data_IF_728884023825
#
_entry.id   IF_728884023825
#
_cell.length_a   1.000
_cell.length_b   1.000
_cell.length_c   1.000
_cell.angle_alpha   90.00
_cell.angle_beta   90.00
_cell.angle_gamma   90.00
#
_symmetry.space_group_name_H-M   'P 1'
#
loop_
_entity.id
_entity.type
_entity.pdbx_description
1 polymer ?
#
# COMPACT_ATOMS: atom_id res chain seq x y z
N UNK A 1 -2.86 -21.71 7.87
CA UNK A 1 -4.33 -21.50 8.52
C UNK A 1 -5.03 -20.36 7.82
N UNK A 2 -5.98 -20.36 7.54
CA UNK A 2 -6.77 -18.67 7.46
C UNK A 2 -7.84 -18.41 8.42
N UNK A 3 -7.14 -17.15 9.00
CA UNK A 3 -7.84 -16.58 10.24
C UNK A 3 -8.41 -14.59 9.88
N UNK A 4 -9.87 -14.63 10.28
CA UNK A 4 -10.39 -13.34 9.60
C UNK A 4 -10.29 -12.82 8.17
N UNK A 5 -10.47 -14.42 7.56
CA UNK A 5 -9.67 -13.98 5.97
C UNK A 5 -8.67 -13.76 5.29
N UNK A 6 -7.69 -13.51 6.21
CA UNK A 6 -5.99 -13.71 5.55
C UNK A 6 -5.52 -15.02 5.99
N UNK A 7 -4.61 -15.10 5.46
CA UNK A 7 -3.77 -16.31 5.05
C UNK A 7 -2.83 -15.77 6.09
N UNK A 8 -2.13 -16.85 7.52
CA UNK A 8 -1.31 -17.23 7.99
C UNK A 8 -0.36 -17.84 7.52
N UNK A 9 0.91 -17.09 6.98
CA UNK A 9 1.81 -17.56 6.87
C UNK A 9 3.40 -16.62 6.57
N UNK A 10 4.40 -17.57 6.35
CA UNK A 10 5.82 -16.80 7.32
C UNK A 10 5.91 -16.07 5.82
N UNK A 11 5.49 -16.86 4.53
CA UNK A 11 5.95 -16.41 3.27
C UNK A 11 4.91 -15.03 3.26
N UNK A 12 5.42 -13.83 2.67
CA UNK A 12 4.57 -12.59 2.05
C UNK A 12 3.81 -12.85 0.50
N UNK A 13 4.20 -13.81 0.02
CA UNK A 13 4.08 -14.16 -1.38
C UNK A 13 2.39 -14.60 -1.29
N UNK A 14 2.50 -15.70 -0.37
CA UNK A 14 0.92 -16.45 -0.70
C UNK A 14 0.00 -15.66 0.17
N UNK A 15 0.66 -14.40 0.98
CA UNK A 15 -0.62 -13.51 1.76
C UNK A 15 -1.22 -12.74 0.16
N UNK A 16 -0.19 -12.32 -0.61
CA UNK A 16 -0.72 -11.27 -2.03
C UNK A 16 -1.82 -12.22 -2.27
N UNK A 17 -0.93 -13.54 -2.77
CA UNK A 17 -2.22 -13.99 -4.02
C UNK A 17 -3.43 -14.18 -3.28
N UNK A 18 -3.22 -14.68 -1.79
CA UNK A 18 -5.17 -14.88 -1.44
C UNK A 18 -5.38 -13.64 -1.41
N UNK A 19 -4.89 -12.23 -1.57
CA UNK A 19 -5.30 -10.55 -1.93
C UNK A 19 -5.98 -10.61 -3.00
N UNK A 20 -4.53 -11.59 -3.62
CA UNK A 20 -5.18 -10.86 -5.12
C UNK A 20 -6.64 -11.81 -5.85
N UNK A 21 -6.36 -13.38 -5.42
CA UNK A 21 -7.52 -13.79 -5.57
C UNK A 21 -9.22 -13.52 -4.83
N UNK A 22 -8.87 -12.86 -3.70
CA UNK A 22 -10.20 -12.48 -2.67
C UNK A 22 -10.43 -11.17 -3.78
N UNK A 23 -9.96 -10.25 -4.24
CA UNK A 23 -10.18 -8.55 -5.20
C UNK A 23 -10.48 -9.18 -6.10
N UNK A 24 -10.15 -10.00 -6.88
CA UNK A 24 -10.66 -10.84 -8.06
C UNK A 24 -11.97 -11.18 -8.17
N UNK A 25 -12.35 -12.06 -7.07
CA UNK A 25 -13.72 -12.35 -6.72
C UNK A 25 -14.50 -11.76 -6.74
N UNK A 26 -14.51 -10.25 -5.71
CA UNK A 26 -14.79 -8.76 -5.63
C UNK A 26 -15.43 -8.07 -6.92
N UNK A 27 -13.99 -8.07 -7.86
CA UNK A 27 -14.23 -7.24 -8.91
C UNK A 27 -15.09 -8.34 -9.84
N UNK A 28 -15.09 -9.20 -10.33
CA UNK A 28 -16.10 -9.38 -10.74
C UNK A 28 -17.51 -9.75 -10.53
N UNK A 29 -17.64 -9.95 -8.80
CA UNK A 29 -19.14 -9.81 -8.49
C UNK A 29 -19.62 -8.67 -8.60
N UNK A 30 -18.62 -7.46 -8.46
CA UNK A 30 -19.46 -5.94 -9.08
C UNK A 30 -19.33 -5.80 -10.21
N UNK A 31 -18.85 -6.57 -11.34
CA UNK A 31 -19.12 -6.12 -12.79
C UNK A 31 -20.94 -5.75 -12.81
N UNK A 32 -21.69 -6.43 -12.57
CA UNK A 32 -22.55 -6.36 -12.32
C UNK A 32 -23.61 -5.03 -12.12
N UNK A 33 -22.72 -4.22 -11.08
CA UNK A 33 -23.06 -3.24 -10.67
C UNK A 33 -21.94 -1.32 -11.26
N UNK A 34 -20.90 -1.70 -12.11
CA UNK A 34 -20.33 -0.91 -12.76
C UNK A 34 -19.44 -0.99 -13.54
N UNK A 35 -18.28 -2.05 -12.99
CA UNK A 35 -16.94 -1.75 -13.66
C UNK A 35 -16.97 -3.03 -15.34
N UNK A 36 -17.57 -2.65 -16.23
CA UNK A 36 -18.15 -3.42 -17.38
C UNK A 36 -17.48 -2.52 -18.84
N UNK A 37 -16.72 -3.04 -19.47
CA UNK A 37 -16.27 -2.43 -20.65
C UNK A 37 -17.10 -1.71 -21.19
N UNK A 38 -17.28 -0.64 -21.38
CA UNK A 38 -17.90 0.53 -22.11
C UNK A 38 -19.22 0.62 -21.53
N UNK A 39 -19.29 0.51 -20.48
CA UNK A 39 -20.76 1.21 -20.34
C UNK A 39 -20.71 2.62 -18.76
N UNK A 40 -19.40 2.85 -17.99
CA UNK A 40 -19.67 3.00 -17.11
C UNK A 40 -18.39 4.64 -16.94
N UNK A 41 -18.69 5.61 -16.53
CA UNK A 41 -17.43 6.54 -16.32
C UNK A 41 -16.29 5.97 -15.35
N UNK A 42 -15.34 6.37 -15.99
CA UNK A 42 -14.00 6.20 -15.37
C UNK A 42 -13.81 6.72 -13.97
N UNK A 43 -14.67 7.89 -13.20
CA UNK A 43 -14.68 8.51 -12.57
C UNK A 43 -15.96 7.88 -11.39
N UNK A 44 -16.69 6.78 -11.76
CA UNK A 44 -17.21 5.42 -11.22
C UNK A 44 -16.47 4.86 -10.80
N UNK A 45 -15.88 4.55 -11.74
CA UNK A 45 -14.93 3.01 -11.44
C UNK A 45 -13.76 3.42 -10.49
N UNK A 46 -13.17 4.76 -10.44
CA UNK A 46 -12.22 5.21 -9.48
C UNK A 46 -13.24 4.91 -8.36
N UNK A 47 -14.29 5.80 -7.82
CA UNK A 47 -14.82 5.72 -6.98
C UNK A 47 -15.04 4.04 -6.41
N UNK A 48 -15.22 2.89 -7.51
CA UNK A 48 -16.04 1.68 -6.91
C UNK A 48 -14.21 1.33 -6.48
N UNK A 49 -13.36 1.25 -7.19
CA UNK A 49 -12.11 1.01 -6.99
C UNK A 49 -11.52 1.28 -5.74
N UNK A 50 -11.61 2.64 -5.35
CA UNK A 50 -11.71 3.59 -3.72
C UNK A 50 -11.92 2.52 -2.83
N UNK A 51 -13.55 2.68 -2.83
CA UNK A 51 -14.24 2.24 -1.62
C UNK A 51 -14.37 0.92 -1.58
N UNK A 52 -14.29 -0.34 -2.73
CA UNK A 52 -14.35 -1.36 -2.43
C UNK A 52 -13.79 -2.55 -2.73
N UNK A 53 -12.79 -2.38 -3.78
CA UNK A 53 -11.45 -3.00 -4.40
C UNK A 53 -10.10 -3.00 -3.48
N UNK A 54 -9.89 -1.71 -3.40
CA UNK A 54 -8.51 -1.12 -2.84
C UNK A 54 -8.46 -2.03 -1.25
N UNK A 55 -9.39 -1.66 -0.76
CA UNK A 55 -9.72 -2.00 0.99
C UNK A 55 -9.30 -4.14 0.95
N UNK A 56 -9.88 -4.58 0.24
CA UNK A 56 -10.04 -5.93 -0.35
C UNK A 56 -8.74 -6.38 -0.56
N UNK A 57 -7.74 -5.12 -1.50
CA UNK A 57 -6.52 -6.18 -2.27
C UNK A 57 -5.14 -5.83 -0.48
N UNK A 58 -5.78 -4.41 0.22
CA UNK A 58 -4.97 -3.99 0.53
C UNK A 58 -5.11 -4.37 2.67
N UNK A 59 -5.79 -5.00 2.89
CA UNK A 59 -5.91 -5.70 4.05
C UNK A 59 -5.32 -6.52 4.08
N UNK A 60 -4.41 -6.24 5.19
CA UNK A 60 -3.33 -7.15 5.83
C UNK A 60 -2.30 -7.02 5.28
N UNK A 61 -1.76 -5.92 4.40
CA UNK A 61 -0.39 -5.96 3.70
C UNK A 61 0.06 -4.77 4.41
N UNK A 62 -0.52 -3.74 4.83
CA UNK A 62 -0.05 -2.53 5.57
C UNK A 62 0.25 -2.59 6.73
N UNK A 63 -0.03 -4.26 7.21
CA UNK A 63 0.73 -4.59 8.64
C UNK A 63 1.92 -5.63 8.63
N UNK A 64 1.93 -5.50 7.41
CA UNK A 64 3.35 -6.64 7.15
C UNK A 64 4.87 -5.54 6.94
N UNK A 65 5.63 -6.27 7.04
CA UNK A 65 7.09 -5.59 6.94
C UNK A 65 7.32 -6.15 5.06
N UNK A 66 6.89 -5.37 4.53
CA UNK A 66 7.81 -5.47 3.35
C UNK A 66 9.00 -4.76 3.15
N UNK A 67 9.86 -5.03 2.96
CA UNK A 67 11.57 -4.67 2.08
C UNK A 67 10.88 -3.66 1.22
N UNK A 68 11.33 -2.93 0.93
CA UNK A 68 11.34 -1.75 -0.40
C UNK A 68 11.71 -2.12 -1.86
N UNK A 69 12.52 -3.47 -1.60
CA UNK A 69 12.60 -4.62 -3.09
C UNK A 69 11.80 -5.89 -3.41
N UNK A 70 10.60 -5.79 -2.81
CA UNK A 70 9.71 -6.98 -2.53
C UNK A 70 9.01 -6.96 -4.30
N UNK A 71 9.29 -8.24 -4.77
CA UNK A 71 8.60 -8.38 -5.93
C UNK A 71 7.24 -8.52 -5.66
N UNK A 72 6.63 -8.83 -4.62
CA UNK A 72 5.34 -9.14 -3.70
C UNK A 72 4.64 -7.48 -4.05
N UNK A 73 4.59 -6.36 -3.84
CA UNK A 73 4.43 -5.19 -4.23
C UNK A 73 4.64 -4.53 -5.46
N UNK A 74 4.79 -5.15 -6.50
CA UNK A 74 5.08 -5.00 -7.93
C UNK A 74 4.18 -5.96 -8.61
N UNK A 75 4.38 -7.07 -7.60
CA UNK A 75 2.42 -7.87 -7.97
C UNK A 75 1.53 -7.29 -8.26
N UNK A 76 1.15 -6.94 -6.89
CA UNK A 76 0.11 -6.03 -6.08
C UNK A 76 -0.21 -4.95 -7.45
N UNK A 77 0.48 -4.19 -7.47
CA UNK A 77 0.71 -3.08 -8.55
C UNK A 77 0.19 -3.27 -10.13
N UNK A 78 1.19 -4.37 -10.70
CA UNK A 78 1.01 -4.71 -11.75
C UNK A 78 -0.95 -5.29 -12.10
N UNK A 79 -1.31 -6.26 -10.49
CA UNK A 79 -2.94 -6.64 -10.42
C UNK A 79 -3.78 -5.41 -10.64
N UNK A 80 -3.37 -4.60 -9.87
CA UNK A 80 -4.28 -3.35 -9.30
C UNK A 80 -4.26 -2.96 -11.14
N UNK A 81 -3.30 -2.19 -12.24
CA UNK A 81 -3.40 -1.86 -13.07
C UNK A 81 -3.93 -2.53 -14.43
N UNK A 82 -4.05 -4.23 -14.39
CA UNK A 82 -4.63 -5.05 -15.23
C UNK A 82 -6.21 -5.18 -14.77
N UNK A 83 -6.77 -4.68 -13.60
CA UNK A 83 -8.00 -4.92 -13.09
C UNK A 83 -8.57 -3.40 -13.79
N UNK A 84 -8.11 -2.36 -13.55
CA UNK A 84 -8.24 -0.70 -13.91
C UNK A 84 -8.61 -0.83 -15.78
N UNK A 85 -7.43 -1.56 -16.39
CA UNK A 85 -7.73 -1.42 -17.78
C UNK A 85 -8.80 -2.50 -18.58
N UNK A 86 -8.94 -3.60 -17.66
CA UNK A 86 -10.08 -4.33 -17.92
C UNK A 86 -11.46 -3.95 -17.64
N UNK A 87 -11.14 -2.43 -16.57
CA UNK A 87 -12.62 -2.61 -16.45
C UNK A 87 -12.92 -1.27 -17.55
N UNK A 88 -11.99 -0.34 -18.02
CA UNK A 88 -12.04 0.57 -19.27
C UNK A 88 -12.16 0.27 -20.90
N UNK A 89 -11.92 -1.20 -20.39
CA UNK A 89 -11.69 -1.50 -21.57
C UNK A 89 -10.10 -1.29 -22.77
N UNK A 90 -9.10 -1.18 -21.75
CA UNK A 90 -7.80 -0.72 -22.32
C UNK A 90 -7.46 -2.09 -22.63
N UNK A 91 -6.05 -2.00 -23.79
CA UNK A 91 -5.51 -3.54 -23.75
C UNK A 91 -4.60 -3.58 -22.86
N UNK A 92 -3.85 -4.88 -22.68
CA UNK A 92 -3.34 -5.31 -21.54
C UNK A 92 -1.75 -4.48 -21.68
N UNK A 93 -0.89 -4.05 -22.63
CA UNK A 93 0.41 -3.60 -23.44
C UNK A 93 -0.29 -2.06 -22.90
N UNK A 94 -1.42 -1.47 -22.62
CA UNK A 94 -1.06 0.05 -22.43
C UNK A 94 0.57 0.33 -21.01
N UNK A 95 0.61 1.89 -20.92
CA UNK A 95 1.26 1.62 -20.00
C UNK A 95 0.76 2.03 -18.70
N UNK A 96 1.38 1.61 -17.73
CA UNK A 96 0.56 1.60 -16.22
C UNK A 96 0.72 2.81 -15.43
N UNK A 97 1.52 3.65 -15.68
CA UNK A 97 1.85 4.64 -15.14
C UNK A 97 0.78 6.01 -15.72
N UNK A 98 0.30 6.26 -16.60
CA UNK A 98 -0.38 7.21 -16.90
C UNK A 98 -1.87 6.68 -16.54
N UNK A 99 -1.90 5.77 -16.71
CA UNK A 99 -3.38 5.04 -16.81
C UNK A 99 -3.96 5.70 -14.62
N UNK A 100 -2.52 5.29 -13.94
CA UNK A 100 -3.17 5.71 -12.68
C UNK A 100 -3.08 7.49 -12.23
N UNK A 101 -2.35 7.91 -13.16
CA UNK A 101 -2.31 9.50 -12.99
C UNK A 101 -3.81 10.14 -13.41
N UNK A 102 -4.25 9.69 -14.92
CA UNK A 102 -5.42 10.38 -15.00
C UNK A 102 -6.48 9.73 -14.23
N UNK A 103 -6.84 9.08 -14.04
CA UNK A 103 -7.65 8.28 -12.33
C UNK A 103 -7.54 8.78 -11.38
N UNK A 104 -6.55 9.56 -11.27
CA UNK A 104 -5.76 9.93 -9.73
C UNK A 104 -5.97 8.72 -9.06
N UNK A 105 -5.13 7.75 -9.02
CA UNK A 105 -5.29 6.56 -7.99
C UNK A 105 -4.02 6.46 -7.79
N UNK A 106 -3.73 6.48 -6.21
CA UNK A 106 -2.64 6.03 -5.58
C UNK A 106 -1.60 4.92 -5.79
N UNK A 107 -0.32 4.98 -5.70
CA UNK A 107 -0.28 3.56 -6.02
C UNK A 107 -0.18 2.77 -4.42
N UNK A 108 -0.35 1.23 -4.76
CA UNK A 108 0.03 0.89 -3.40
C UNK A 108 1.07 0.96 -2.74
N UNK A 109 2.59 0.80 -2.99
CA UNK A 109 3.56 0.84 -2.57
C UNK A 109 3.26 2.60 -1.95
N UNK A 110 2.94 3.54 -2.49
CA UNK A 110 2.32 5.30 -1.60
C UNK A 110 1.24 4.72 -0.57
N UNK A 111 0.06 4.12 -1.24
CA UNK A 111 -0.66 4.09 0.31
C UNK A 111 -0.43 3.17 1.34
N UNK A 112 0.40 2.11 0.94
CA UNK A 112 0.94 1.59 2.23
C UNK A 112 2.18 2.58 3.25
N UNK A 113 2.57 3.35 2.72
CA UNK A 113 3.20 4.06 3.59
C UNK A 113 2.49 5.02 4.06
N UNK A 114 1.81 5.95 3.38
CA UNK A 114 0.52 6.72 4.17
C UNK A 114 -0.02 6.18 5.27
N UNK A 115 -0.69 4.85 5.06
CA UNK A 115 -1.30 4.05 5.81
C UNK A 115 -0.30 3.58 7.54
N UNK A 116 0.76 3.13 6.98
CA UNK A 116 1.54 3.29 8.04
C UNK A 116 1.73 4.08 9.16
N UNK A 117 2.39 5.61 8.29
CA UNK A 117 2.66 6.75 8.84
C UNK A 117 1.25 7.20 9.68
N UNK A 118 0.01 6.98 8.85
CA UNK A 118 -1.21 7.38 9.92
C UNK A 118 -1.60 6.51 11.23
N UNK A 119 -1.40 5.44 10.86
CA UNK A 119 -1.41 4.60 12.01
C UNK A 119 0.17 4.57 13.39
N UNK A 120 0.91 5.65 13.02
CA UNK A 120 2.14 5.84 13.79
C UNK A 120 1.75 7.26 14.24
N UNK A 121 0.78 7.87 13.95
CA UNK A 121 0.85 9.49 14.24
C UNK A 121 -0.39 8.86 15.11
N UNK A 122 -1.50 7.86 14.69
CA UNK A 122 -2.33 7.70 16.39
C UNK A 122 -1.94 7.43 17.25
N UNK A 123 -0.95 5.90 16.94
CA UNK A 123 -0.03 5.21 18.12
C UNK A 123 0.47 6.57 19.16
N UNK A 124 1.03 7.39 18.46
CA UNK A 124 1.59 9.09 19.07
C UNK A 124 0.44 9.67 19.99
N UNK A 125 -0.51 10.03 19.04
CA UNK A 125 -1.45 10.86 19.66
C UNK A 125 -2.00 10.27 20.99
N UNK A 126 -2.39 8.68 20.99
CA UNK A 126 -3.40 7.97 21.91
C UNK A 126 -2.83 7.27 22.61
N UNK A 127 -1.68 6.93 23.05
CA UNK A 127 -0.84 6.41 23.71
C UNK A 127 0.13 7.08 24.57
N UNK A 128 0.31 7.41 25.81
CA UNK A 128 1.81 7.76 26.78
C UNK A 128 2.83 6.89 26.41
N UNK A 129 2.30 5.76 26.28
CA UNK A 129 4.10 4.61 25.85
C UNK A 129 4.51 5.18 24.76
N UNK A 130 3.39 5.52 23.59
CA UNK A 130 4.03 5.76 22.45
C UNK A 130 4.92 6.84 22.38
N UNK A 131 4.45 7.89 22.98
CA UNK A 131 5.37 9.12 23.47
C UNK A 131 6.32 8.79 23.90
N UNK A 132 6.30 8.26 25.06
CA UNK A 132 7.85 7.79 25.67
C UNK A 132 8.76 7.06 24.55
N UNK A 133 8.15 6.08 23.36
CA UNK A 133 9.21 5.54 22.87
C UNK A 133 9.58 6.03 21.91
N UNK A 134 8.77 7.58 21.52
CA UNK A 134 8.88 8.21 20.26
C UNK A 134 10.22 9.03 21.12
N UNK A 135 9.95 10.07 21.84
CA UNK A 135 10.68 10.60 22.89
C UNK A 135 12.01 10.05 22.63
N UNK A 136 12.09 8.56 23.08
CA UNK A 136 13.49 8.11 23.36
C UNK A 136 14.09 7.57 22.25
N UNK A 137 13.23 7.64 21.04
CA UNK A 137 13.91 7.34 19.66
C UNK A 137 14.64 8.80 19.35
N UNK A 138 13.76 10.04 19.38
CA UNK A 138 14.53 11.09 18.81
C UNK A 138 15.80 11.32 19.96
N UNK A 139 15.83 11.17 21.39
CA UNK A 139 16.62 11.40 21.77
C UNK A 139 17.90 10.61 21.35
N UNK A 140 17.84 9.09 20.82
CA UNK A 140 19.08 8.49 20.19
C UNK A 140 19.31 8.97 18.83
N UNK A 141 18.59 9.44 18.51
CA UNK A 141 19.04 10.43 17.19
C UNK A 141 19.60 11.80 17.25
N UNK A 142 19.19 12.22 18.47
CA UNK A 142 20.69 13.76 18.98
C UNK A 142 21.40 13.55 19.03
N UNK A 143 22.10 11.92 19.73
CA UNK A 143 23.13 11.40 20.28
C UNK A 143 23.81 10.80 19.31
N UNK A 144 23.60 10.64 17.86
CA UNK A 144 24.39 10.34 16.56
C UNK A 144 24.88 11.18 15.52
N UNK A 145 24.16 12.30 16.00
CA UNK A 145 23.80 13.73 15.45
C UNK A 145 24.97 14.38 15.47
N UNK A 146 25.29 14.36 17.11
CA UNK A 146 26.14 14.69 18.20
C UNK A 146 27.55 14.34 17.47
N UNK A 147 28.24 12.98 17.74
CA UNK A 147 28.67 12.17 17.26
C UNK A 147 29.44 12.23 16.08
N UNK A 148 28.32 12.13 15.11
CA UNK A 148 28.95 13.01 13.29
C UNK A 148 29.51 14.38 13.37
N UNK A 149 28.90 15.20 14.50
CA UNK A 149 29.63 16.75 14.85
C UNK A 149 31.30 16.52 15.40
N UNK A 150 30.99 15.93 15.84
CA UNK A 150 32.30 15.88 16.73
C UNK A 150 33.62 15.19 15.72
N UNK A 151 33.46 14.41 14.86
CA UNK A 151 34.25 13.34 14.27
C UNK A 151 34.54 14.79 13.08
N UNK A 152 33.38 15.22 12.82
CA UNK A 152 33.63 16.41 11.43
C UNK A 152 34.67 17.16 11.95
N UNK A 153 34.64 17.59 13.52
CA UNK A 153 35.41 18.42 14.30
C UNK A 153 36.97 18.56 14.29
N UNK A 154 36.66 16.95 14.55
CA UNK A 154 38.48 16.15 14.99
C UNK A 154 39.09 16.21 13.67
N UNK A 155 38.26 15.61 12.51
CA UNK A 155 38.76 15.64 10.99
C UNK A 155 39.54 17.37 10.38
N UNK A 156 39.07 18.19 10.83
CA UNK A 156 39.10 19.40 10.05
C UNK A 156 40.74 19.98 11.04
N UNK A 157 40.58 19.68 12.35
CA UNK A 157 42.12 20.34 12.82
C UNK A 157 43.48 19.44 12.41
#
# INVERSE_FOLDING_TARGET
IQYIGAVISDNPFHHAESRISACRRAFYALQCVGPCKRGTNPDTIRYLWMTALRPVLTYGISCMNMSKKNQTIESLEKYQTKLLKAAIGLKSYCRNTPILQVMNIKRISQFIGESQRDVMKLLIRNETKGLKFYSYILSLGQSDTEQWYNVKSTMCQ
#
